data_IF_476441049121
#
_entry.id   IF_476441049121
#
_cell.length_a   1.000
_cell.length_b   1.000
_cell.length_c   1.000
_cell.angle_alpha   90.00
_cell.angle_beta   90.00
_cell.angle_gamma   90.00
#
_symmetry.space_group_name_H-M   'P 1'
#
loop_
_entity.id
_entity.type
_entity.pdbx_description
1 polymer ?
#
# COMPACT_ATOMS: atom_id res chain seq x y z
N UNK A 1 -3.85 27.92 9.49
CA UNK A 1 -3.34 26.14 9.22
C UNK A 1 -3.76 26.52 7.60
N UNK A 2 -2.50 26.34 6.94
CA UNK A 2 -2.69 27.15 5.38
C UNK A 2 -3.83 26.20 4.63
N UNK A 3 -4.22 26.31 3.50
CA UNK A 3 -5.70 25.72 2.68
C UNK A 3 -4.53 24.80 1.90
N UNK A 4 -3.69 24.81 1.59
CA UNK A 4 -2.90 24.06 0.46
C UNK A 4 -2.43 22.65 1.76
N UNK A 5 -2.41 23.08 3.09
CA UNK A 5 -1.98 22.20 4.47
C UNK A 5 -3.48 20.89 4.30
N UNK A 6 -4.29 21.84 4.64
CA UNK A 6 -5.25 20.88 4.47
C UNK A 6 -6.27 20.03 3.19
N UNK A 7 -5.59 20.68 2.36
CA UNK A 7 -6.05 19.98 0.56
C UNK A 7 -4.70 18.86 1.34
N UNK A 8 -3.91 18.98 1.66
CA UNK A 8 -2.57 17.67 1.18
C UNK A 8 -3.49 16.83 2.46
N UNK A 9 -3.41 17.36 3.53
CA UNK A 9 -3.98 15.95 4.51
C UNK A 9 -5.19 15.35 4.20
N UNK A 10 -6.09 15.86 3.84
CA UNK A 10 -7.59 15.46 3.32
C UNK A 10 -7.26 14.22 2.11
N UNK A 11 -6.36 14.42 1.55
CA UNK A 11 -6.06 13.67 -0.19
C UNK A 11 -5.53 12.56 0.71
N UNK A 12 -4.48 12.54 1.48
CA UNK A 12 -3.82 11.41 2.47
C UNK A 12 -4.48 11.04 2.60
N UNK A 13 -5.46 11.23 3.77
CA UNK A 13 -6.64 10.64 4.54
C UNK A 13 -7.05 9.65 3.02
N UNK A 14 -8.16 10.54 2.45
CA UNK A 14 -8.71 10.09 1.39
C UNK A 14 -8.06 8.75 0.51
N UNK A 15 -6.79 8.78 0.37
CA UNK A 15 -5.65 7.87 -0.46
C UNK A 15 -5.77 6.22 0.48
N UNK A 16 -5.22 6.91 1.64
CA UNK A 16 -4.92 5.70 2.61
C UNK A 16 -6.40 4.98 3.20
N UNK A 17 -7.95 5.48 3.03
CA UNK A 17 -9.38 4.77 2.81
C UNK A 17 -9.77 4.12 1.53
N UNK A 18 -8.82 4.92 0.60
CA UNK A 18 -9.38 4.08 -0.65
C UNK A 18 -8.24 2.43 -0.92
N UNK A 19 -7.19 2.74 0.13
CA UNK A 19 -6.17 1.66 -0.10
C UNK A 19 -6.74 0.46 1.04
N UNK A 20 -7.24 0.73 1.63
CA UNK A 20 -8.27 0.20 3.05
C UNK A 20 -9.08 -0.50 2.40
N UNK A 21 -10.05 -0.16 1.01
CA UNK A 21 -11.46 -0.31 1.16
C UNK A 21 -10.66 -1.41 -0.06
N UNK A 22 -9.41 -1.27 -1.21
CA UNK A 22 -9.65 -2.15 -1.71
C UNK A 22 -8.79 -3.36 -1.19
N UNK A 23 -8.06 -2.98 -0.01
CA UNK A 23 -8.02 -4.32 0.66
C UNK A 23 -9.19 -5.81 0.81
N UNK A 24 -10.24 -4.78 1.05
CA UNK A 24 -11.52 -5.03 1.79
C UNK A 24 -12.48 -6.16 0.23
N UNK A 25 -12.32 -5.10 -0.81
CA UNK A 25 -13.38 -5.41 -1.97
C UNK A 25 -12.58 -5.87 -2.67
N UNK A 26 -11.31 -5.84 -3.48
CA UNK A 26 -10.85 -5.98 -4.44
C UNK A 26 -9.47 -6.90 -5.00
N UNK A 27 -9.14 -7.44 -3.89
CA UNK A 27 -7.60 -8.16 -3.47
C UNK A 27 -7.76 -9.67 -4.62
N UNK A 28 -8.40 -10.04 -5.30
CA UNK A 28 -8.08 -10.87 -6.34
C UNK A 28 -8.04 -10.57 -7.60
N UNK A 29 -8.40 -9.26 -8.16
CA UNK A 29 -8.36 -9.14 -9.23
C UNK A 29 -6.89 -8.14 -9.68
N UNK A 30 -6.75 -7.27 -8.75
CA UNK A 30 -5.72 -6.38 -9.14
C UNK A 30 -4.51 -6.75 -8.37
N UNK A 31 -4.39 -7.57 -7.60
CA UNK A 31 -3.12 -7.87 -6.94
C UNK A 31 -2.88 -9.69 -7.53
N UNK A 32 -3.57 -10.33 -8.10
CA UNK A 32 -2.70 -11.39 -8.87
C UNK A 32 -2.03 -11.39 -9.49
N UNK A 33 -0.88 -11.46 -9.79
CA UNK A 33 -0.26 -11.29 -10.66
C UNK A 33 -0.81 -12.15 -11.91
N UNK A 34 -0.20 -12.10 -13.56
CA UNK A 34 -0.63 -12.09 -14.99
C UNK A 34 -0.94 -14.04 -14.56
N UNK A 35 -1.75 -14.66 -14.53
CA UNK A 35 -1.91 -15.88 -14.42
C UNK A 35 -1.30 -17.00 -15.71
N UNK A 36 -0.77 -15.79 -16.72
CA UNK A 36 -0.23 -16.89 -18.10
C UNK A 36 1.36 -16.64 -17.86
N UNK A 37 1.82 -16.10 -16.97
CA UNK A 37 2.82 -15.87 -16.65
C UNK A 37 3.62 -16.37 -15.78
N UNK A 38 2.76 -16.41 -14.13
CA UNK A 38 3.04 -16.32 -13.29
C UNK A 38 2.43 -17.59 -12.44
N UNK A 39 3.05 -19.29 -11.54
CA UNK A 39 2.22 -19.67 -10.66
C UNK A 39 2.13 -19.20 -9.39
N UNK A 40 1.54 -19.66 -9.04
CA UNK A 40 1.43 -19.20 -7.35
C UNK A 40 1.60 -20.27 -6.64
N UNK A 41 2.47 -20.17 -5.69
CA UNK A 41 2.80 -21.75 -4.65
C UNK A 41 1.78 -22.08 -3.35
N UNK A 42 1.45 -20.90 -3.18
CA UNK A 42 0.57 -20.62 -1.60
C UNK A 42 -0.68 -19.40 -2.15
N UNK A 43 -1.94 -20.08 -3.08
CA UNK A 43 -2.28 -18.83 -2.70
C UNK A 43 -3.48 -17.74 -2.09
N UNK A 44 -3.17 -18.70 -0.59
CA UNK A 44 -3.99 -17.99 0.44
C UNK A 44 -3.01 -17.21 1.08
N UNK A 45 -1.99 -18.26 1.25
CA UNK A 45 -0.67 -17.07 2.05
C UNK A 45 -0.04 -15.90 1.51
N UNK A 46 -0.02 -15.92 -0.10
CA UNK A 46 0.13 -14.59 -0.90
C UNK A 46 -0.96 -13.54 -0.79
N UNK A 47 -2.18 -14.14 -1.28
CA UNK A 47 -3.36 -13.36 -0.80
C UNK A 47 -3.29 -12.24 0.75
N UNK A 48 -3.21 -13.67 1.75
CA UNK A 48 -2.82 -13.01 3.04
C UNK A 48 -1.86 -11.64 3.16
N UNK A 49 -0.70 -12.36 2.74
CA UNK A 49 0.22 -11.19 2.77
C UNK A 49 0.52 -9.68 1.94
N UNK A 50 -0.40 -10.04 1.12
CA UNK A 50 -0.29 -8.64 0.02
C UNK A 50 -1.54 -8.21 0.57
N UNK A 51 -2.81 -8.48 1.00
CA UNK A 51 -4.13 -7.55 2.14
C UNK A 51 -3.19 -6.96 3.22
N UNK A 52 -1.97 -7.39 4.07
CA UNK A 52 -1.26 -7.13 5.43
C UNK A 52 -0.98 -5.70 4.74
N UNK A 53 -0.02 -5.83 3.64
CA UNK A 53 0.80 -4.69 3.11
C UNK A 53 -0.34 -3.54 2.57
N UNK A 54 -1.10 -3.77 1.79
CA UNK A 54 -1.97 -2.66 1.68
C UNK A 54 -2.59 -2.03 2.66
N UNK A 55 -2.79 -3.28 3.72
CA UNK A 55 -3.64 -2.45 4.61
C UNK A 55 -2.94 -1.32 5.63
N UNK A 56 -1.80 -2.17 6.02
CA UNK A 56 -0.96 -0.94 6.66
C UNK A 56 -0.49 -0.01 5.85
N UNK A 57 -0.14 0.48 4.75
CA UNK A 57 0.10 1.29 4.06
C UNK A 57 -1.46 2.32 4.14
N UNK A 58 -2.22 1.73 4.13
CA UNK A 58 -3.30 2.41 3.73
C UNK A 58 -3.89 3.00 5.46
N UNK A 59 -3.44 2.08 6.45
CA UNK A 59 -3.26 2.83 7.27
C UNK A 59 -2.31 4.22 8.33
N UNK A 60 -0.85 3.50 7.48
CA UNK A 60 0.25 4.48 7.84
C UNK A 60 -0.35 6.22 6.41
N UNK A 61 -0.77 6.33 5.41
CA UNK A 61 -1.37 7.10 5.19
C UNK A 61 -2.33 7.96 5.81
N UNK A 62 -3.58 7.22 6.56
CA UNK A 62 -4.33 7.92 7.39
C UNK A 62 -3.83 8.66 8.61
N UNK A 63 -2.97 7.65 9.37
CA UNK A 63 -2.22 8.33 10.58
C UNK A 63 -1.49 9.17 9.59
N UNK A 64 -0.81 9.70 9.01
CA UNK A 64 -0.03 10.68 8.35
C UNK A 64 -0.78 11.69 8.10
N UNK A 65 -2.08 11.52 7.09
CA UNK A 65 -2.81 12.63 7.24
C UNK A 65 -3.55 13.29 8.22
N UNK A 66 -3.94 12.68 9.16
CA UNK A 66 -4.35 13.15 10.35
C UNK A 66 -3.02 13.67 11.23
N UNK A 67 -2.09 13.55 11.39
CA UNK A 67 -1.09 13.95 12.01
C UNK A 67 -0.49 15.23 11.31
N UNK A 68 -0.45 15.62 9.65
CA UNK A 68 -0.20 16.78 9.21
C UNK A 68 -1.67 17.84 9.61
N UNK A 69 -2.43 16.98 9.61
CA UNK A 69 -3.70 18.05 10.33
C UNK A 69 -4.00 18.26 11.51
N UNK A 70 -3.66 17.99 12.47
CA UNK A 70 -3.44 18.03 13.78
C UNK A 70 -2.37 18.90 14.30
N UNK A 71 -1.43 19.34 13.25
CA UNK A 71 -0.20 20.13 13.34
C UNK A 71 0.60 19.30 14.29
N UNK A 72 0.67 17.56 14.37
CA UNK A 72 1.18 17.29 15.02
C UNK A 72 3.01 17.11 14.35
N UNK A 73 2.84 16.48 13.05
CA UNK A 73 4.12 16.29 12.00
C UNK A 73 4.24 17.84 11.32
N UNK A 74 4.98 18.62 11.48
CA UNK A 74 5.69 19.86 10.68
C UNK A 74 5.36 19.66 9.12
N UNK A 75 4.60 20.66 8.04
CA UNK A 75 4.72 20.50 6.74
C UNK A 75 6.16 20.19 5.63
N UNK A 76 6.83 20.43 6.59
CA UNK A 76 8.16 20.04 5.91
C UNK A 76 8.95 18.73 5.78
N UNK A 77 8.25 17.57 7.08
CA UNK A 77 8.30 16.77 7.13
C UNK A 77 7.27 15.53 6.48
N UNK A 78 5.84 15.89 6.70
CA UNK A 78 5.55 15.02 6.01
C UNK A 78 5.17 14.85 5.01
N UNK A 79 5.80 15.14 3.54
CA UNK A 79 5.72 14.70 2.47
C UNK A 79 6.92 13.66 2.15
N UNK A 80 8.10 14.27 3.00
CA UNK A 80 9.56 13.15 2.67
C UNK A 80 8.98 11.65 3.12
N UNK A 81 8.05 11.75 4.21
CA UNK A 81 7.73 10.62 5.55
C UNK A 81 6.28 9.76 3.84
N UNK A 82 5.90 10.51 3.16
CA UNK A 82 4.70 10.02 2.68
C UNK A 82 5.50 9.20 1.53
N UNK A 83 6.78 9.78 1.14
CA UNK A 83 7.17 9.24 -0.29
C UNK A 83 8.04 7.78 0.33
N UNK A 84 8.72 7.59 1.33
CA UNK A 84 8.61 6.28 1.96
C UNK A 84 7.81 5.44 2.24
N UNK A 85 6.32 5.27 1.92
CA UNK A 85 5.44 4.39 2.03
C UNK A 85 5.27 3.78 0.17
N UNK A 86 5.69 4.18 -0.68
CA UNK A 86 5.66 3.84 -1.51
C UNK A 86 6.82 2.83 -2.63
N UNK A 87 7.91 3.52 -1.49
CA UNK A 87 9.34 2.95 -1.57
C UNK A 87 9.11 1.34 -0.95
N UNK A 88 8.65 1.28 0.30
CA UNK A 88 8.29 0.27 1.36
C UNK A 88 7.54 -0.74 0.48
N UNK A 89 6.25 -0.06 0.10
CA UNK A 89 5.34 -1.23 -0.78
C UNK A 89 5.78 -1.89 -1.90
N UNK A 90 6.86 -1.52 -2.66
CA UNK A 90 7.68 -2.07 -3.61
C UNK A 90 8.71 -2.93 -3.51
N UNK A 91 9.23 -2.83 -2.64
CA UNK A 91 10.37 -3.66 -1.89
C UNK A 91 9.84 -4.83 -1.20
N UNK A 92 8.28 -4.78 -0.49
CA UNK A 92 8.18 -5.78 0.35
C UNK A 92 6.82 -7.00 -0.88
N UNK A 93 6.98 -5.82 -1.76
CA UNK A 93 5.95 -6.42 -3.00
C UNK A 93 6.61 -7.36 -3.82
N UNK A 94 7.89 -7.11 -4.21
CA UNK A 94 9.45 -7.95 -4.58
C UNK A 94 9.42 -9.02 -3.62
N UNK A 95 9.63 -8.56 -2.46
CA UNK A 95 9.92 -10.12 -1.51
C UNK A 95 8.68 -11.10 -1.56
N UNK A 96 7.17 -10.48 -1.49
CA UNK A 96 6.29 -11.32 -1.64
C UNK A 96 6.07 -12.35 -3.05
N UNK A 97 6.74 -11.34 -4.27
CA UNK A 97 6.26 -12.25 -5.45
C UNK A 97 7.30 -13.34 -5.63
N UNK A 98 8.85 -12.87 -5.33
CA UNK A 98 9.78 -13.82 -4.94
C UNK A 98 9.62 -15.05 -3.81
N UNK A 99 8.28 -15.02 -2.89
CA UNK A 99 8.53 -16.40 -1.93
C UNK A 99 7.65 -16.58 -2.27
N UNK A 100 6.71 -16.17 -3.09
CA UNK A 100 4.98 -17.03 -3.74
C UNK A 100 4.69 -17.49 -5.01
N UNK A 101 6.13 -16.56 -5.57
CA UNK A 101 5.29 -17.07 -7.53
C UNK A 101 6.73 -17.44 -7.32
N UNK A 102 6.09 -18.80 -8.96
CA UNK A 102 7.08 -19.36 -9.68
C UNK A 102 6.92 -18.97 -10.83
N UNK A 103 7.58 -18.92 -12.00
CA UNK A 103 8.04 -18.34 -13.72
C UNK A 103 7.03 -20.20 -13.92
N UNK A 104 6.30 -20.03 -14.89
CA UNK A 104 6.00 -21.52 -15.91
C UNK A 104 7.16 -21.93 -15.99
N UNK A 105 8.19 -21.21 -17.04
CA UNK A 105 9.26 -21.35 -17.88
C UNK A 105 10.03 -22.49 -16.83
N UNK A 106 9.93 -22.80 -15.62
CA UNK A 106 10.72 -22.82 -14.74
C UNK A 106 10.16 -24.33 -14.11
N UNK A 107 9.08 -24.58 -14.34
CA UNK A 107 8.47 -25.68 -14.33
C UNK A 107 8.37 -26.93 -15.30
#
# INVERSE_FOLDING_TARGET
>A
MNIIIKFISYSLIVLGSAYLIFTFIGAKKWLYPNPKKFNILNERAYLNSIKILFSTIGFCYIILGLSISTGVLSFNIGPSFAALFPALMIIVNNIINKKYLIRKADL
#
